data_IF_735035206012
#
_entry.id   IF_735035206012
#
_cell.length_a   1.000
_cell.length_b   1.000
_cell.length_c   1.000
_cell.angle_alpha   90.00
_cell.angle_beta   90.00
_cell.angle_gamma   90.00
#
_symmetry.space_group_name_H-M   'P 1'
#
loop_
_entity.id
_entity.type
_entity.pdbx_description
1 polymer ?
#
# COMPACT_ATOMS: atom_id res chain seq x y z
N UNK A 1 5.11 10.79 -43.44
CA UNK A 1 5.86 12.06 -42.61
C UNK A 1 6.01 11.64 -40.83
N UNK A 2 7.10 11.04 -40.76
CA UNK A 2 7.25 10.98 -39.40
C UNK A 2 6.64 11.95 -38.32
N UNK A 3 5.76 11.98 -37.43
CA UNK A 3 5.98 12.86 -36.38
C UNK A 3 7.16 12.49 -35.88
N UNK A 4 8.15 13.46 -35.22
CA UNK A 4 8.89 13.29 -34.35
C UNK A 4 8.19 13.94 -33.28
N UNK A 5 8.07 13.09 -32.52
CA UNK A 5 6.96 13.41 -30.74
C UNK A 5 8.41 14.39 -30.23
N UNK A 6 8.22 15.40 -30.16
CA UNK A 6 9.34 16.11 -28.68
C UNK A 6 9.52 15.46 -27.85
N UNK A 7 10.51 15.06 -27.36
CA UNK A 7 11.07 14.63 -26.06
C UNK A 7 9.97 15.23 -24.99
N UNK A 8 8.80 14.36 -24.59
CA UNK A 8 7.88 14.99 -23.37
C UNK A 8 9.15 14.88 -21.99
N UNK A 9 9.07 16.49 -21.74
CA UNK A 9 9.85 16.84 -20.25
C UNK A 9 10.02 16.14 -19.17
N UNK A 10 10.75 15.09 -18.46
CA UNK A 10 9.73 14.32 -17.37
C UNK A 10 9.99 15.30 -16.01
N UNK A 11 8.66 15.20 -15.36
CA UNK A 11 8.81 15.65 -14.17
C UNK A 11 10.02 15.07 -12.99
N UNK A 12 10.19 16.12 -12.29
CA UNK A 12 11.34 15.82 -11.04
C UNK A 12 10.19 15.67 -9.82
N UNK A 13 10.95 14.58 -9.69
CA UNK A 13 10.32 13.67 -8.04
C UNK A 13 11.88 13.43 -7.16
N UNK A 14 11.13 13.65 -5.71
CA UNK A 14 11.84 13.43 -4.57
C UNK A 14 11.52 12.29 -3.97
N UNK A 15 13.21 11.78 -2.88
CA UNK A 15 12.32 10.26 -2.14
C UNK A 15 13.01 10.80 -0.81
N UNK A 16 12.23 11.06 -0.09
CA UNK A 16 12.66 10.55 1.35
C UNK A 16 12.55 9.52 1.68
N UNK A 17 13.91 8.89 2.86
CA UNK A 17 13.56 7.29 3.28
C UNK A 17 14.17 6.42 2.14
N UNK A 18 14.66 7.10 1.30
CA UNK A 18 15.27 6.67 -0.26
C UNK A 18 16.19 5.52 0.13
N UNK A 19 17.01 5.07 1.38
CA UNK A 19 17.49 3.92 1.61
C UNK A 19 16.75 2.71 2.36
N UNK A 20 15.51 2.93 2.83
CA UNK A 20 14.80 1.78 3.11
C UNK A 20 14.32 0.83 1.47
N UNK A 21 13.26 -0.07 2.28
CA UNK A 21 13.14 -1.17 0.90
C UNK A 21 11.80 -0.62 0.31
N UNK A 22 11.14 0.49 1.08
CA UNK A 22 9.97 0.79 0.28
C UNK A 22 10.54 2.37 -0.55
N UNK A 23 11.52 3.07 -0.23
CA UNK A 23 12.08 4.40 -0.52
C UNK A 23 13.05 3.59 -1.80
N UNK A 24 13.64 2.42 -1.78
CA UNK A 24 14.44 1.77 -3.03
C UNK A 24 13.44 1.38 -3.89
N UNK A 25 12.37 0.96 -3.61
CA UNK A 25 11.70 0.29 -4.75
C UNK A 25 11.02 1.25 -5.35
N UNK A 26 10.68 2.70 -4.57
CA UNK A 26 10.32 3.78 -4.98
C UNK A 26 11.33 4.50 -6.28
N UNK A 27 12.46 4.38 -5.78
CA UNK A 27 13.70 4.66 -6.90
C UNK A 27 13.40 3.41 -8.09
N UNK A 28 13.70 2.53 -8.01
CA UNK A 28 13.49 1.39 -9.16
C UNK A 28 12.30 1.81 -10.04
N UNK A 29 11.08 2.24 -9.45
CA UNK A 29 9.85 2.61 -9.96
C UNK A 29 10.07 3.56 -10.81
N UNK A 30 10.57 4.88 -10.27
CA UNK A 30 10.98 6.13 -11.17
C UNK A 30 12.23 6.07 -11.92
N UNK A 31 12.87 4.90 -12.05
CA UNK A 31 14.05 5.10 -13.17
C UNK A 31 13.39 4.30 -13.92
N UNK A 32 12.58 3.47 -14.13
CA UNK A 32 11.67 2.79 -15.31
C UNK A 32 10.37 3.62 -15.95
N UNK A 33 10.51 4.76 -15.05
CA UNK A 33 8.72 5.47 -15.22
C UNK A 33 9.34 6.85 -16.46
N UNK A 34 8.08 6.33 -17.34
CA UNK A 34 8.40 7.03 -18.57
C UNK A 34 8.80 9.27 -18.33
N UNK A 35 7.61 9.27 -17.58
CA UNK A 35 7.65 10.51 -17.53
C UNK A 35 8.13 11.33 -15.94
N UNK A 36 8.79 10.66 -15.26
CA UNK A 36 9.24 10.83 -13.81
C UNK A 36 10.68 11.20 -13.89
N UNK A 37 11.67 11.74 -13.43
CA UNK A 37 13.11 11.94 -13.33
C UNK A 37 13.41 12.04 -12.11
N UNK A 38 14.33 11.06 -11.29
CA UNK A 38 14.72 11.77 -10.04
C UNK A 38 15.69 12.79 -9.82
N UNK A 39 15.05 13.65 -8.90
CA UNK A 39 15.58 15.32 -8.39
C UNK A 39 16.78 14.77 -7.60
N UNK A 40 15.92 14.06 -6.23
CA UNK A 40 17.08 13.64 -5.20
C UNK A 40 16.78 12.37 -4.63
N UNK A 41 17.32 11.87 -4.05
CA UNK A 41 16.99 10.54 -3.08
C UNK A 41 18.15 10.79 -1.68
N UNK A 42 17.22 11.26 -0.56
CA UNK A 42 17.09 11.61 0.58
C UNK A 42 17.23 10.42 1.24
N UNK A 43 17.98 10.28 2.48
CA UNK A 43 18.20 9.20 4.03
C UNK A 43 18.66 9.95 4.42
N UNK A 44 18.35 9.64 5.79
CA UNK A 44 19.27 10.66 7.38
C UNK A 44 20.15 9.20 7.86
N UNK A 45 20.34 8.08 8.35
CA UNK A 45 21.39 6.84 8.94
C UNK A 45 22.54 6.80 7.86
N UNK A 46 21.91 6.92 6.57
CA UNK A 46 22.87 6.41 5.32
C UNK A 46 23.31 7.49 4.26
N UNK A 47 23.55 8.95 4.63
CA UNK A 47 23.16 9.92 4.10
C UNK A 47 25.13 9.42 3.44
N UNK A 48 25.19 10.17 2.43
CA UNK A 48 26.54 9.97 1.92
C UNK A 48 26.70 8.59 0.94
N UNK A 49 25.93 7.47 1.55
CA UNK A 49 26.32 6.44 1.15
C UNK A 49 26.15 6.05 -0.53
N UNK A 50 26.39 5.28 -1.03
CA UNK A 50 26.24 4.67 -2.48
C UNK A 50 25.35 3.46 -2.64
N UNK A 51 24.39 3.48 -3.49
CA UNK A 51 23.49 2.25 -4.18
C UNK A 51 23.49 2.27 -4.99
N UNK A 52 23.48 0.94 -6.03
CA UNK A 52 22.97 0.38 -7.17
C UNK A 52 21.43 0.02 -7.26
N UNK A 53 20.37 0.51 -7.47
CA UNK A 53 19.04 0.86 -8.20
C UNK A 53 18.65 0.77 -9.49
N UNK A 54 18.39 -0.15 -10.12
CA UNK A 54 17.84 -0.12 -11.19
C UNK A 54 19.26 -0.04 -12.45
N UNK A 55 19.83 -0.60 -11.90
CA UNK A 55 21.46 -0.34 -12.56
C UNK A 55 22.31 0.93 -12.38
N UNK A 56 21.79 1.72 -12.31
CA UNK A 56 22.59 3.45 -11.67
C UNK A 56 22.69 3.09 -10.36
N UNK A 57 24.04 4.04 -10.57
CA UNK A 57 24.32 4.30 -9.10
C UNK A 57 23.73 5.79 -8.38
N UNK A 58 23.24 5.69 -7.35
CA UNK A 58 22.54 6.99 -6.52
C UNK A 58 23.09 7.14 -5.27
N UNK A 59 23.65 8.11 -5.00
CA UNK A 59 24.36 8.63 -3.86
C UNK A 59 23.12 9.48 -2.72
N UNK A 60 22.87 8.96 -1.65
CA UNK A 60 22.31 9.73 -0.83
C UNK A 60 22.43 10.63 0.06
N UNK A 61 21.16 11.98 -0.34
CA UNK A 61 21.52 13.28 0.21
C UNK A 61 21.15 12.94 1.75
N UNK A 62 21.66 13.91 2.44
CA UNK A 62 21.08 14.06 4.20
C UNK A 62 19.57 14.66 3.69
N UNK A 63 18.25 14.18 4.40
CA UNK A 63 17.29 14.49 4.72
C UNK A 63 17.38 16.08 4.39
N UNK A 64 17.83 16.47 5.31
CA UNK A 64 18.08 17.75 5.83
C UNK A 64 18.23 19.03 4.92
N UNK A 65 18.88 18.72 3.94
CA UNK A 65 19.57 19.12 2.75
C UNK A 65 18.45 18.58 1.20
N UNK A 66 17.64 18.14 1.66
CA UNK A 66 16.98 17.60 0.11
C UNK A 66 16.55 19.23 0.08
N UNK A 67 16.76 19.02 -1.63
CA UNK A 67 16.35 20.19 -2.46
C UNK A 67 14.64 20.01 -2.35
N UNK A 68 13.62 20.39 -1.77
CA UNK A 68 11.72 20.04 -1.53
C UNK A 68 11.30 21.04 -2.90
N UNK A 69 12.27 21.73 -3.06
CA UNK A 69 11.40 23.23 -4.49
C UNK A 69 11.45 22.87 -5.70
N UNK A 70 13.07 21.59 -5.83
CA UNK A 70 13.18 21.25 -7.17
C UNK A 70 12.53 19.97 -7.70
N UNK A 71 11.27 19.44 -7.06
CA UNK A 71 10.49 18.11 -7.11
C UNK A 71 9.27 19.18 -7.25
N UNK A 72 8.25 18.07 -8.33
CA UNK A 72 6.58 18.60 -8.38
C UNK A 72 6.37 17.67 -7.41
N UNK A 73 6.89 16.07 -6.90
CA UNK A 73 6.06 15.37 -6.65
C UNK A 73 7.43 14.81 -5.52
N UNK A 74 7.20 14.44 -4.43
CA UNK A 74 8.01 14.05 -3.13
C UNK A 74 6.72 13.15 -2.45
N UNK A 75 8.33 11.60 -2.66
CA UNK A 75 7.69 10.50 -1.53
C UNK A 75 8.14 10.54 -0.55
N UNK A 76 7.39 10.39 0.49
CA UNK A 76 8.04 10.56 1.78
C UNK A 76 7.87 8.99 2.20
N UNK A 77 8.99 8.17 2.30
CA UNK A 77 9.10 6.76 3.14
C UNK A 77 9.85 6.51 4.25
N UNK A 78 9.88 8.19 4.94
CA UNK A 78 10.73 7.92 6.40
C UNK A 78 9.44 7.20 7.23
N UNK A 79 10.33 6.79 8.64
CA UNK A 79 9.71 6.41 9.57
C UNK A 79 8.58 7.09 10.15
N UNK A 80 7.50 6.10 10.53
CA UNK A 80 6.46 6.85 11.05
C UNK A 80 6.81 7.55 12.52
N UNK A 81 6.07 8.84 12.89
CA UNK A 81 6.28 9.75 13.77
C UNK A 81 7.33 10.76 13.28
N UNK A 82 8.10 10.76 12.31
CA UNK A 82 8.71 11.26 11.70
C UNK A 82 8.75 12.34 10.04
N UNK A 83 7.58 11.01 9.84
CA UNK A 83 7.27 12.24 7.91
C UNK A 83 6.57 13.55 8.12
N UNK A 84 5.25 13.80 9.20
CA UNK A 84 4.32 14.73 8.93
C UNK A 84 5.38 16.32 8.54
N UNK A 85 6.07 16.22 9.75
CA UNK A 85 6.75 17.31 9.59
C UNK A 85 7.52 17.80 8.38
N UNK A 86 8.06 16.94 7.39
CA UNK A 86 9.06 16.68 6.39
C UNK A 86 7.73 17.21 4.61
N UNK A 87 6.26 16.11 5.13
CA UNK A 87 5.21 16.17 4.25
C UNK A 87 4.87 18.51 4.45
N UNK A 88 4.45 18.53 5.30
CA UNK A 88 4.05 20.06 5.68
C UNK A 88 5.62 20.89 4.67
N UNK A 89 6.90 20.46 4.60
CA UNK A 89 7.57 21.19 4.02
C UNK A 89 7.96 20.93 2.78
N UNK A 90 7.72 19.98 2.66
CA UNK A 90 7.15 19.56 0.76
C UNK A 90 6.13 20.46 -0.01
N UNK A 91 5.11 20.03 1.17
CA UNK A 91 4.23 21.08 0.41
C UNK A 91 4.05 22.68 0.31
N UNK A 92 4.94 23.23 1.75
CA UNK A 92 4.93 24.61 1.80
C UNK A 92 6.44 24.98 0.48
N UNK A 93 6.48 24.00 0.10
CA UNK A 93 7.70 24.28 -1.08
C UNK A 93 7.02 24.01 -2.38
N UNK A 94 6.00 24.26 -2.53
CA UNK A 94 5.15 23.69 -3.56
C UNK A 94 5.08 22.53 -4.48
N UNK A 95 5.66 21.54 -3.68
CA UNK A 95 5.55 20.03 -3.96
C UNK A 95 4.03 19.50 -3.48
N UNK A 96 3.60 18.19 -4.82
CA UNK A 96 3.11 17.24 -3.86
C UNK A 96 3.65 16.20 -3.68
N UNK A 97 2.70 15.90 -2.39
CA UNK A 97 2.72 14.50 -1.32
C UNK A 97 2.25 13.22 -1.78
N UNK A 98 2.93 12.19 -1.55
CA UNK A 98 2.77 10.62 -1.01
C UNK A 98 3.56 10.68 0.10
N UNK A 99 2.47 10.46 1.11
CA UNK A 99 3.64 9.54 2.21
C UNK A 99 2.93 8.21 3.11
N UNK A 100 3.98 7.64 2.95
CA UNK A 100 4.05 6.23 3.12
C UNK A 100 3.95 6.08 4.64
N UNK A 101 4.28 7.23 5.58
CA UNK A 101 4.46 6.42 6.83
C UNK A 101 2.96 6.84 7.17
N UNK A 102 2.45 5.99 8.16
CA UNK A 102 1.44 6.02 9.20
C UNK A 102 0.86 7.36 9.46
N UNK A 103 1.29 8.47 9.84
CA UNK A 103 1.34 9.60 10.37
C UNK A 103 0.22 10.69 10.02
N UNK A 104 -0.31 10.83 8.75
CA UNK A 104 -1.24 11.00 7.70
C UNK A 104 -2.74 10.16 7.88
N UNK A 105 -2.33 8.20 7.86
CA UNK A 105 -3.64 7.73 8.08
C UNK A 105 -4.62 7.93 8.54
N UNK A 106 -5.73 8.09 8.32
CA UNK A 106 -6.87 7.44 9.19
C UNK A 106 -6.81 6.47 10.53
N UNK A 107 -7.29 7.23 11.83
CA UNK A 107 -6.86 6.62 13.29
C UNK A 107 -5.44 6.79 13.51
N UNK A 108 -4.87 7.54 12.73
CA UNK A 108 -3.52 7.72 13.50
C UNK A 108 -3.32 9.29 13.72
N UNK A 109 -4.28 9.76 14.33
CA UNK A 109 -4.37 11.00 15.06
C UNK A 109 -4.39 12.51 14.84
N UNK A 110 -3.85 12.60 13.10
CA UNK A 110 -4.13 13.79 11.96
C UNK A 110 -5.42 13.34 11.49
N UNK A 111 -5.79 15.12 11.36
CA UNK A 111 -7.72 15.33 11.36
C UNK A 111 -7.74 14.36 9.65
N UNK A 112 -8.23 13.73 9.80
CA UNK A 112 -8.65 12.50 8.79
C UNK A 112 -9.36 12.82 7.48
N UNK A 113 -10.17 13.93 7.65
CA UNK A 113 -10.94 14.75 6.86
C UNK A 113 -10.42 14.89 5.67
N UNK A 114 -8.78 15.71 5.64
CA UNK A 114 -8.63 16.56 5.33
C UNK A 114 -7.66 16.18 4.24
N UNK A 115 -6.40 15.14 4.59
CA UNK A 115 -5.96 14.07 3.59
C UNK A 115 -6.50 13.22 3.23
N UNK A 116 -6.58 12.49 1.64
CA UNK A 116 -7.25 11.65 0.87
C UNK A 116 -6.14 10.81 1.83
N UNK A 117 -7.18 9.48 1.50
CA UNK A 117 -6.71 7.61 1.77
C UNK A 117 -6.28 7.35 0.65
N UNK A 118 -5.18 7.16 0.15
CA UNK A 118 -4.56 6.97 -0.87
C UNK A 118 -5.24 5.21 -1.56
N UNK A 119 -5.83 4.50 -1.12
CA UNK A 119 -6.45 3.12 -1.69
C UNK A 119 -7.33 4.04 -2.59
N UNK A 120 -6.20 3.61 -4.21
CA UNK A 120 -6.73 4.61 -5.43
C UNK A 120 -8.43 3.89 -5.71
N UNK A 121 -8.20 2.34 -5.93
CA UNK A 121 -9.34 1.60 -6.15
C UNK A 121 -10.74 2.16 -5.29
N UNK A 122 -10.88 2.90 -3.98
CA UNK A 122 -11.83 3.53 -3.26
C UNK A 122 -11.82 4.95 -3.30
N UNK A 123 -10.37 5.77 -3.82
CA UNK A 123 -10.65 6.68 -3.29
C UNK A 123 -10.22 7.58 -4.42
N UNK A 124 -10.27 7.50 -5.82
CA UNK A 124 -9.50 7.76 -7.24
C UNK A 124 -10.29 9.48 -7.36
N UNK A 125 -11.14 9.80 -7.54
CA UNK A 125 -11.32 11.07 -7.09
C UNK A 125 -10.77 11.88 -6.20
N UNK A 126 -10.85 11.60 -4.79
CA UNK A 126 -10.18 12.14 -3.98
C UNK A 126 -8.93 12.65 -4.32
N UNK A 127 -7.78 11.57 -4.38
CA UNK A 127 -6.43 11.39 -4.61
C UNK A 127 -6.07 12.55 -5.79
N UNK A 128 -7.21 12.27 -7.01
CA UNK A 128 -6.84 13.19 -8.28
C UNK A 128 -6.52 14.92 -7.90
N UNK A 129 -7.51 15.10 -7.00
CA UNK A 129 -7.37 16.86 -6.72
C UNK A 129 -6.84 17.44 -5.63
N UNK A 130 -5.80 16.17 -5.09
CA UNK A 130 -5.19 16.53 -3.93
C UNK A 130 -4.07 16.66 -4.06
N UNK A 131 -3.12 17.38 -3.25
CA UNK A 131 -1.63 18.10 -2.52
C UNK A 131 -1.07 16.86 -2.23
N UNK A 132 -1.36 16.36 -1.15
CA UNK A 132 -1.03 15.45 -0.08
C UNK A 132 -2.02 13.86 -0.19
N UNK A 133 -1.41 13.09 -0.03
CA UNK A 133 -2.04 11.36 0.21
C UNK A 133 -1.19 10.74 1.06
N UNK A 134 -1.96 10.16 1.91
CA UNK A 134 -1.91 9.32 3.06
C UNK A 134 -2.01 7.65 2.16
N UNK A 135 -0.62 7.18 1.72
CA UNK A 135 -0.84 5.87 1.16
C UNK A 135 -0.81 4.87 2.31
N UNK A 136 -1.85 3.63 1.87
CA UNK A 136 -2.26 2.45 3.05
C UNK A 136 -0.76 2.44 3.47
N UNK A 137 -1.28 1.10 4.64
CA UNK A 137 0.01 0.25 5.12
C UNK A 137 -0.41 -0.83 4.12
N UNK A 138 0.50 -2.20 4.08
CA UNK A 138 0.78 -3.21 3.44
C UNK A 138 -0.69 -3.99 3.57
N UNK A 139 -0.69 -4.30 4.86
CA UNK A 139 -2.07 -5.25 5.64
C UNK A 139 -3.11 -5.04 5.32
N UNK A 140 -2.94 -3.07 5.48
CA UNK A 140 -4.67 -2.75 5.06
C UNK A 140 -5.19 -2.51 3.49
N UNK A 141 -4.15 -2.51 2.62
CA UNK A 141 -4.48 -2.13 1.55
C UNK A 141 -4.92 -3.45 1.15
N UNK A 142 -4.42 -4.98 1.35
CA UNK A 142 -4.53 -6.45 1.18
C UNK A 142 -6.33 -6.53 2.08
N UNK A 143 -6.46 -5.72 2.89
CA UNK A 143 -8.00 -6.42 3.77
C UNK A 143 -8.80 -5.66 3.48
N UNK A 144 -8.44 -4.04 3.10
CA UNK A 144 -9.71 -3.18 2.53
C UNK A 144 -9.92 -3.33 1.14
N UNK A 145 -9.10 -3.52 -0.05
CA UNK A 145 -9.52 -4.03 -0.93
C UNK A 145 -10.49 -5.38 -1.16
N UNK A 146 -10.16 -6.29 -0.42
CA UNK A 146 -11.09 -7.79 0.00
C UNK A 146 -12.36 -7.42 0.39
N UNK A 147 -11.97 -5.91 1.17
CA UNK A 147 -13.63 -5.57 2.09
C UNK A 147 -14.48 -5.20 2.05
N UNK A 148 -13.86 -3.23 0.78
CA UNK A 148 -14.66 -2.54 0.45
C UNK A 148 -15.91 -2.87 -0.22
N UNK A 149 -16.13 -4.04 -1.33
CA UNK A 149 -17.21 -4.43 -1.99
C UNK A 149 -18.18 -4.54 -0.93
N UNK A 150 -17.92 -5.23 0.07
CA UNK A 150 -18.80 -5.57 1.00
C UNK A 150 -19.54 -4.75 1.74
N UNK A 151 -18.73 -3.85 2.00
CA UNK A 151 -18.73 -2.55 3.42
C UNK A 151 -19.98 -1.98 2.76
N UNK A 152 -19.56 -1.24 1.46
CA UNK A 152 -19.94 -0.57 0.64
C UNK A 152 -21.63 -0.91 0.10
N UNK A 153 -21.91 -2.04 0.21
CA UNK A 153 -23.47 -2.87 -0.28
C UNK A 153 -24.00 -3.10 1.32
N UNK A 154 -23.58 -2.93 2.46
CA UNK A 154 -23.85 -3.61 3.66
C UNK A 154 -24.37 -4.97 3.72
N UNK A 155 -23.18 -5.22 3.51
CA UNK A 155 -22.86 -6.76 3.04
C UNK A 155 -22.45 -7.59 4.19
N UNK A 156 -21.70 -7.08 4.83
CA UNK A 156 -21.12 -7.08 6.87
C UNK A 156 -22.21 -7.01 7.49
N UNK A 157 -22.22 -8.03 7.94
CA UNK A 157 -23.44 -8.21 8.76
C UNK A 157 -23.16 -7.66 10.61
N UNK A 158 -24.12 -6.88 10.77
CA UNK A 158 -23.97 -5.46 11.45
C UNK A 158 -23.86 -6.46 13.10
N UNK A 159 -22.44 -5.79 14.16
CA UNK A 159 -22.33 -6.27 15.12
C UNK A 159 -21.66 -7.72 15.60
N UNK A 160 -21.24 -8.02 14.19
CA UNK A 160 -20.23 -9.38 14.04
C UNK A 160 -18.70 -8.87 13.92
N UNK A 161 -17.54 -10.12 13.89
CA UNK A 161 -16.81 -9.96 13.92
C UNK A 161 -15.74 -10.47 12.33
N UNK A 162 -14.86 -9.73 11.79
CA UNK A 162 -14.06 -10.01 10.87
C UNK A 162 -12.41 -10.34 11.21
N UNK A 163 -12.84 -11.20 10.78
CA UNK A 163 -11.34 -12.01 11.24
C UNK A 163 -10.13 -12.41 10.10
N UNK A 164 -9.14 -11.36 10.18
CA UNK A 164 -8.26 -11.82 9.54
C UNK A 164 -6.91 -12.38 10.40
N UNK A 165 -6.54 -13.51 9.46
CA UNK A 165 -4.94 -13.74 9.86
C UNK A 165 -4.43 -13.48 8.36
N UNK A 166 -3.64 -13.01 8.35
CA UNK A 166 -2.20 -12.15 7.41
C UNK A 166 -0.69 -12.64 7.67
N UNK A 167 -0.25 -13.63 6.51
CA UNK A 167 1.56 -13.66 6.91
C UNK A 167 1.96 -12.51 5.64
N UNK A 168 3.04 -12.09 6.20
CA UNK A 168 3.72 -11.39 5.55
C UNK A 168 5.30 -11.42 5.84
N UNK A 169 6.20 -11.26 4.04
CA UNK A 169 7.42 -11.32 4.49
C UNK A 169 8.18 -10.22 5.01
N UNK A 170 9.40 -10.65 5.14
CA UNK A 170 10.28 -9.88 6.47
C UNK A 170 10.34 -8.58 5.52
N UNK A 171 10.43 -8.27 4.84
CA UNK A 171 10.50 -6.71 4.35
C UNK A 171 9.62 -6.01 4.73
N UNK A 172 8.67 -6.58 5.02
CA UNK A 172 7.15 -5.38 5.84
C UNK A 172 8.06 -5.22 7.15
N UNK A 173 8.99 -5.53 7.60
CA UNK A 173 9.49 -5.28 8.96
C UNK A 173 10.04 -3.59 9.00
N UNK A 174 10.14 -3.16 7.73
CA UNK A 174 11.35 -2.33 7.93
C UNK A 174 12.79 -2.05 7.36
N UNK A 175 13.70 -1.78 7.14
CA UNK A 175 15.17 -1.69 6.59
C UNK A 175 16.12 -1.57 7.97
N UNK A 176 15.62 -1.70 8.87
CA UNK A 176 16.07 -1.30 10.78
C UNK A 176 16.78 -2.56 10.89
N UNK A 177 17.92 -2.76 11.24
CA UNK A 177 18.08 -4.22 12.03
C UNK A 177 18.01 -4.18 13.22
N UNK A 178 16.99 -6.01 12.99
CA UNK A 178 16.57 -5.86 14.52
C UNK A 178 17.21 -7.36 14.87
N UNK A 179 17.10 -7.98 16.10
CA UNK A 179 18.40 -9.54 16.60
C UNK A 179 17.04 -10.58 15.87
N UNK A 180 16.05 -10.63 16.42
CA UNK A 180 14.62 -11.15 16.11
C UNK A 180 14.22 -11.07 14.38
N UNK A 181 15.36 -10.56 13.28
CA UNK A 181 15.14 -10.38 12.28
C UNK A 181 16.13 -10.74 11.43
N UNK A 182 17.79 -11.48 12.20
CA UNK A 182 18.61 -11.99 11.54
C UNK A 182 17.97 -13.72 10.72
N UNK A 183 18.66 -13.85 10.03
CA UNK A 183 18.43 -14.76 9.28
C UNK A 183 18.14 -16.26 9.84
N UNK A 184 18.94 -16.35 11.02
CA UNK A 184 19.00 -17.87 11.80
C UNK A 184 17.75 -17.23 12.87
N UNK A 185 17.42 -16.35 12.71
CA UNK A 185 15.85 -15.95 14.10
C UNK A 185 14.49 -16.36 13.12
N UNK A 186 14.79 -16.38 11.57
CA UNK A 186 13.83 -16.00 10.64
C UNK A 186 13.71 -17.31 9.80
N UNK A 187 14.52 -17.40 9.90
CA UNK A 187 14.55 -19.01 8.47
C UNK A 187 13.91 -20.10 8.90
N UNK A 188 13.26 -20.72 8.68
CA UNK A 188 12.66 -21.82 8.53
C UNK A 188 10.95 -21.81 9.68
N UNK A 189 11.30 -20.65 10.37
CA UNK A 189 10.29 -20.03 11.24
C UNK A 189 8.90 -19.49 10.94
N UNK A 190 7.66 -19.70 11.14
CA UNK A 190 6.53 -18.92 10.83
C UNK A 190 5.32 -18.77 12.38
N UNK A 191 5.74 -17.68 12.51
CA UNK A 191 5.15 -16.90 14.20
C UNK A 191 4.37 -16.03 14.01
N UNK A 192 3.10 -16.04 15.02
CA UNK A 192 2.63 -14.61 14.74
C UNK A 192 3.18 -13.64 15.51
N UNK A 193 2.64 -12.20 15.77
CA UNK A 193 3.47 -11.44 16.09
C UNK A 193 1.80 -9.93 16.52
N UNK A 194 2.67 -9.10 17.36
CA UNK A 194 1.32 -7.91 17.54
C UNK A 194 0.37 -8.35 18.07
N UNK A 195 0.24 -9.50 18.90
CA UNK A 195 -1.77 -10.35 19.34
C UNK A 195 -2.47 -8.73 20.22
N UNK A 196 -3.34 -9.18 19.98
CA UNK A 196 -4.58 -8.80 21.23
C UNK A 196 -4.62 -7.32 20.53
N UNK A 197 -5.17 -7.36 19.03
CA UNK A 197 -5.13 -6.21 18.03
C UNK A 197 -4.41 -5.16 18.07
N UNK A 198 -2.94 -5.45 18.54
CA UNK A 198 -2.04 -4.15 19.12
C UNK A 198 -0.91 -3.82 17.76
N UNK A 199 -1.22 -4.21 16.72
CA UNK A 199 -0.72 -3.79 15.14
C UNK A 199 -1.24 -2.66 14.82
N UNK A 200 -0.79 -1.80 14.39
CA UNK A 200 -0.93 -0.09 13.64
C UNK A 200 -2.30 0.03 12.87
N UNK A 201 -1.69 -0.90 11.70
CA UNK A 201 -3.05 -1.42 10.50
C UNK A 201 -4.14 -1.51 11.36
N UNK A 202 -4.45 -1.77 12.36
CA UNK A 202 -6.00 -1.88 13.15
C UNK A 202 -6.47 -0.57 13.02
N UNK A 203 -6.25 0.23 13.75
CA UNK A 203 -6.76 1.32 13.53
C UNK A 203 -7.44 1.96 12.23
N UNK A 204 -6.23 1.88 11.38
CA UNK A 204 -6.01 2.10 9.61
C UNK A 204 -7.71 1.31 9.16
N UNK A 205 -7.55 0.30 9.42
CA UNK A 205 -8.99 -0.45 9.08
C UNK A 205 -9.44 -0.07 9.24
N UNK A 206 -10.06 -0.24 10.42
CA UNK A 206 -11.12 0.31 11.36
C UNK A 206 -11.55 1.43 11.00
N UNK A 207 -11.05 2.52 10.87
CA UNK A 207 -11.45 4.24 10.30
C UNK A 207 -11.81 3.90 9.06
N UNK A 208 -11.40 3.34 7.85
CA UNK A 208 -11.64 2.96 6.65
C UNK A 208 -12.81 2.36 6.46
N UNK A 209 -13.21 1.30 7.35
CA UNK A 209 -14.41 0.37 7.10
C UNK A 209 -15.80 1.16 7.84
N UNK A 210 -15.29 1.67 8.87
CA UNK A 210 -16.36 2.37 9.38
C UNK A 210 -16.66 3.74 8.53
N UNK A 211 -15.99 4.70 7.72
CA UNK A 211 -16.51 5.29 6.90
C UNK A 211 -16.94 4.80 5.68
N UNK A 212 -16.69 3.94 5.26
CA UNK A 212 -18.05 2.80 4.12
C UNK A 212 -18.95 2.01 4.51
N UNK A 213 -19.43 2.30 6.09
CA UNK A 213 -20.77 1.75 6.49
C UNK A 213 -20.87 0.48 7.65
N UNK A 214 -19.43 -0.28 7.61
CA UNK A 214 -18.99 -1.37 8.33
C UNK A 214 -19.48 -1.02 9.69
N UNK A 215 -20.53 -2.14 10.44
CA UNK A 215 -20.02 -1.50 11.64
C UNK A 215 -20.17 -3.15 12.23
N UNK A 216 -18.76 -3.22 12.48
CA UNK A 216 -18.39 -5.09 12.94
C UNK A 216 -16.81 -4.96 13.66
N UNK A 217 -16.70 -5.92 14.55
CA UNK A 217 -15.27 -5.53 15.23
C UNK A 217 -14.08 -6.46 14.12
N UNK A 218 -12.97 -6.14 14.49
CA UNK A 218 -11.76 -6.31 14.16
C UNK A 218 -10.79 -7.33 14.79
N UNK A 219 -10.75 -8.83 14.48
CA UNK A 219 -9.82 -9.63 14.74
C UNK A 219 -8.50 -9.64 13.67
N UNK A 220 -7.08 -9.27 14.44
CA UNK A 220 -6.22 -9.33 13.11
C UNK A 220 -5.46 -9.81 14.00
N UNK A 221 -4.78 -10.63 13.29
CA UNK A 221 -3.70 -11.22 13.78
C UNK A 221 -2.56 -11.84 12.45
N UNK A 222 -1.11 -11.12 12.55
CA UNK A 222 -0.12 -10.81 11.41
C UNK A 222 0.35 -11.94 11.67
N UNK A 223 1.49 -12.37 10.72
CA UNK A 223 2.49 -13.49 10.82
C UNK A 223 3.58 -12.82 10.53
N UNK A 224 5.14 -13.53 10.63
CA UNK A 224 5.64 -12.87 10.17
C UNK A 224 6.06 -14.75 9.34
N UNK A 225 6.65 -14.31 8.34
CA UNK A 225 6.88 -15.62 7.01
C UNK A 225 8.51 -15.53 6.66
N UNK A 226 8.82 -16.54 6.13
CA UNK A 226 10.69 -16.58 6.38
C UNK A 226 10.32 -16.76 4.60
N UNK A 227 9.99 -15.68 3.99
CA UNK A 227 10.60 -15.35 2.85
C UNK A 227 10.49 -13.57 2.77
N UNK A 228 10.90 -13.25 1.30
CA UNK A 228 11.57 -11.30 1.30
C UNK A 228 10.40 -10.41 1.39
N UNK A 229 8.96 -11.35 0.43
CA UNK A 229 8.08 -10.31 0.16
C UNK A 229 7.00 -10.91 -0.11
N UNK A 230 6.18 -10.11 -0.20
CA UNK A 230 4.25 -11.00 -0.10
C UNK A 230 3.52 -10.50 0.90
N UNK A 231 2.16 -10.91 1.44
CA UNK A 231 1.24 -10.60 1.51
C UNK A 231 0.37 -11.97 1.80
N UNK A 232 -0.13 -12.78 2.28
CA UNK A 232 -1.47 -13.44 2.25
C UNK A 232 -2.44 -13.49 3.57
N UNK A 233 -3.18 -13.03 3.43
CA UNK A 233 -4.16 -13.21 3.86
C UNK A 233 -5.39 -13.89 4.10
N UNK A 234 -6.09 -14.34 4.72
CA UNK A 234 -7.33 -15.32 4.99
C UNK A 234 -8.08 -14.34 6.06
N UNK A 235 -9.63 -13.96 5.52
CA UNK A 235 -10.06 -13.13 5.50
C UNK A 235 -11.83 -13.93 6.38
N UNK A 236 -12.36 -14.11 7.42
CA UNK A 236 -13.06 -14.68 7.45
C UNK A 236 -14.84 -13.41 8.40
N UNK A 237 -15.67 -13.66 7.87
CA UNK A 237 -16.86 -12.70 8.22
C UNK A 237 -18.33 -13.31 7.87
N UNK A 238 -18.99 -12.75 9.32
CA UNK A 238 -20.71 -12.88 8.79
C UNK A 238 -20.89 -11.84 7.67
N UNK A 239 -21.77 -12.77 6.57
CA UNK A 239 -22.53 -11.95 5.88
C UNK A 239 -23.96 -11.65 5.65
N UNK A 240 -24.84 -10.59 5.35
CA UNK A 240 -25.92 -10.48 5.65
C UNK A 240 -27.12 -11.26 4.82
N UNK A 241 -26.47 -11.70 3.22
CA UNK A 241 -26.58 -13.14 2.53
C UNK A 241 -25.91 -13.59 1.31
N UNK A 242 -25.77 -14.57 0.96
CA UNK A 242 -24.91 -15.28 0.34
C UNK A 242 -25.83 -14.87 -1.31
N UNK A 243 -24.85 -14.37 -2.20
CA UNK A 243 -25.30 -14.83 -3.89
C UNK A 243 -25.02 -16.30 -4.26
N UNK A 244 -25.29 -16.21 -5.34
CA UNK A 244 -24.80 -17.61 -5.85
C UNK A 244 -23.35 -17.58 -7.11
N UNK A 245 -23.16 -16.45 -7.02
CA UNK A 245 -22.12 -15.73 -7.57
C UNK A 245 -21.37 -14.82 -6.67
N UNK A 246 -20.52 -15.67 -5.96
CA UNK A 246 -19.86 -14.82 -4.45
C UNK A 246 -18.87 -13.85 -4.61
N UNK A 247 -18.14 -13.99 -6.12
CA UNK A 247 -17.65 -13.12 -6.03
C UNK A 247 -18.36 -12.07 -7.19
N UNK A 248 -19.28 -11.83 -6.97
CA UNK A 248 -20.80 -10.37 -7.80
C UNK A 248 -20.15 -9.35 -6.93
N UNK A 249 -20.29 -8.69 -5.66
CA UNK A 249 -19.29 -7.76 -5.32
C UNK A 249 -18.22 -7.11 -5.96
N UNK A 250 -17.14 -8.07 -5.81
CA UNK A 250 -16.08 -7.51 -6.27
C UNK A 250 -16.04 -7.44 -7.88
N UNK A 251 -16.75 -8.37 -8.72
CA UNK A 251 -16.85 -7.93 -9.90
C UNK A 251 -17.02 -6.63 -10.18
N UNK A 252 -18.67 -6.14 -9.77
CA UNK A 252 -19.50 -4.89 -9.75
C UNK A 252 -18.43 -3.97 -9.42
N UNK A 253 -17.49 -3.45 -8.75
CA UNK A 253 -17.05 -3.06 -7.95
C UNK A 253 -15.62 -2.67 -8.49
N UNK A 254 -14.93 -3.84 -9.30
CA UNK A 254 -13.34 -3.76 -9.89
C UNK A 254 -13.88 -4.29 -11.54
N UNK A 255 -14.68 -3.71 -11.73
CA UNK A 255 -14.40 -4.50 -13.37
C UNK A 255 -13.62 -3.27 -14.22
N UNK A 256 -12.82 -2.43 -13.89
CA UNK A 256 -12.51 -1.75 -14.58
C UNK A 256 -10.94 -1.19 -13.88
N UNK A 257 -10.97 -1.97 -12.57
CA UNK A 257 -9.72 -1.97 -12.15
C UNK A 257 -9.19 -2.25 -12.59
N UNK A 258 -7.68 -1.69 -12.98
CA UNK A 258 -6.35 -2.70 -13.92
C UNK A 258 -5.75 -3.32 -12.92
N UNK A 259 -5.67 -3.31 -11.48
CA UNK A 259 -4.69 -4.21 -10.74
C UNK A 259 -5.63 -4.99 -9.39
N UNK A 260 -6.78 -5.07 -10.09
CA UNK A 260 -7.20 -5.89 -9.20
C UNK A 260 -7.94 -7.54 -10.17
N UNK A 261 -7.53 -8.95 -9.76
CA UNK A 261 -7.38 -10.07 -10.22
C UNK A 261 -8.17 -10.83 -9.30
N UNK A 262 -9.48 -11.19 -10.07
CA UNK A 262 -10.56 -12.27 -9.18
C UNK A 262 -10.56 -13.60 -9.75
N UNK A 263 -10.17 -14.60 -9.26
CA UNK A 263 -9.51 -15.73 -9.33
C UNK A 263 -10.55 -17.20 -9.13
N UNK A 264 -10.43 -18.00 -9.28
CA UNK A 264 -11.67 -19.37 -8.71
C UNK A 264 -10.49 -19.75 -7.70
N UNK A 265 -9.16 -19.79 -8.42
CA UNK A 265 -8.58 -21.11 -7.44
C UNK A 265 -7.72 -20.03 -5.78
N UNK A 266 -7.14 -20.40 -5.32
CA UNK A 266 -6.84 -19.92 -4.00
C UNK A 266 -5.29 -19.01 -4.62
N UNK A 267 -5.51 -17.60 -4.40
CA UNK A 267 -4.36 -17.17 -4.74
C UNK A 267 -2.91 -17.29 -4.26
N UNK A 268 -1.84 -17.82 -4.24
CA UNK A 268 -0.10 -18.02 -3.76
C UNK A 268 0.63 -16.76 -3.87
N UNK A 269 1.47 -16.11 -3.21
CA UNK A 269 2.36 -14.94 -2.97
C UNK A 269 3.34 -15.28 -3.99
N UNK A 270 3.76 -16.26 -4.58
CA UNK A 270 4.16 -15.80 -6.12
C UNK A 270 3.64 -15.28 -6.93
N UNK A 271 2.24 -15.69 -7.03
CA UNK A 271 1.67 -15.10 -7.96
C UNK A 271 1.60 -13.23 -8.60
N UNK A 272 1.92 -12.88 -7.54
CA UNK A 272 1.99 -11.22 -6.80
C UNK A 272 3.69 -10.70 -6.88
N UNK A 273 4.54 -11.33 -6.38
CA UNK A 273 5.08 -10.64 -6.05
C UNK A 273 6.04 -10.03 -7.42
N UNK A 274 6.10 -8.70 -7.37
CA UNK A 274 7.07 -8.03 -8.10
C UNK A 274 6.03 -7.24 -9.02
N UNK A 275 4.76 -7.63 -8.79
CA UNK A 275 3.82 -6.58 -9.52
C UNK A 275 2.66 -5.82 -8.98
N UNK A 276 2.27 -5.01 -9.59
CA UNK A 276 1.23 -4.09 -8.93
C UNK A 276 -0.26 -4.69 -8.49
N UNK A 277 -0.34 -5.46 -8.24
CA UNK A 277 -1.76 -6.07 -8.38
C UNK A 277 -1.87 -7.11 -6.94
N UNK A 278 -3.50 -6.88 -7.14
CA UNK A 278 -3.83 -7.71 -5.76
C UNK A 278 -4.63 -8.94 -6.51
N UNK A 279 -4.45 -10.13 -6.14
CA UNK A 279 -5.37 -11.41 -6.49
C UNK A 279 -6.07 -11.87 -5.38
N UNK A 280 -7.60 -12.01 -5.46
CA UNK A 280 -8.43 -12.46 -4.41
C UNK A 280 -9.24 -13.24 -4.76
N UNK A 281 -9.70 -14.39 -3.94
CA UNK A 281 -10.50 -15.56 -4.38
C UNK A 281 -11.91 -15.55 -3.01
N UNK A 282 -13.03 -15.33 -3.16
CA UNK A 282 -13.89 -16.05 -2.24
C UNK A 282 -14.92 -17.04 -2.26
N UNK A 283 -15.26 -17.69 -1.09
CA UNK A 283 -15.51 -19.02 -0.69
C UNK A 283 -17.16 -18.92 0.25
N UNK A 284 -18.23 -19.05 -0.34
CA UNK A 284 -19.01 -19.42 0.98
C UNK A 284 -18.33 -20.70 1.97
N UNK A 285 -18.79 -20.83 3.02
CA UNK A 285 -18.26 -21.69 4.05
C UNK A 285 -19.62 -22.29 4.26
N UNK A 286 -19.39 -23.86 4.24
CA UNK A 286 -20.57 -24.71 4.34
C UNK A 286 -20.55 -24.97 5.89
N UNK A 287 -22.04 -25.67 6.58
CA UNK A 287 -21.88 -25.81 7.86
C UNK A 287 -21.74 -24.64 8.90
N UNK A 288 -21.96 -23.86 8.43
CA UNK A 288 -21.84 -22.39 9.58
C UNK A 288 -23.44 -21.94 9.27
N UNK A 289 -23.34 -21.31 11.02
CA UNK A 289 -25.34 -21.28 11.67
C UNK A 289 -25.60 -19.86 10.53
N UNK A 290 -24.61 -19.23 9.96
CA UNK A 290 -25.47 -17.95 9.10
C UNK A 290 -24.27 -17.49 8.25
N UNK A 291 -24.69 -17.33 7.02
CA UNK A 291 -24.25 -17.12 6.00
C UNK A 291 -22.53 -16.48 6.41
N UNK A 292 -21.47 -17.03 5.77
CA UNK A 292 -20.29 -16.83 6.16
C UNK A 292 -19.50 -16.99 4.61
N UNK A 293 -18.64 -15.96 4.79
CA UNK A 293 -17.50 -15.80 3.62
C UNK A 293 -16.32 -16.30 4.32
N UNK A 294 -15.40 -16.94 3.68
CA UNK A 294 -13.78 -16.62 3.75
C UNK A 294 -13.38 -16.15 2.11
N UNK A 295 -12.53 -15.34 2.15
CA UNK A 295 -11.60 -14.47 1.39
C UNK A 295 -10.50 -14.65 1.38
N UNK A 296 -9.27 -14.90 0.33
CA UNK A 296 -8.23 -15.10 0.56
C UNK A 296 -7.88 -14.18 -0.78
N UNK A 297 -6.81 -13.10 -0.42
CA UNK A 297 -6.16 -12.54 -0.99
C UNK A 297 -4.81 -12.26 -1.19
N UNK A 298 -4.09 -11.96 -1.87
CA UNK A 298 -2.55 -11.85 -1.85
C UNK A 298 -2.06 -10.63 -2.60
N UNK A 299 -1.13 -10.01 -2.09
CA UNK A 299 -0.31 -8.83 -2.59
C UNK A 299 1.22 -8.92 -2.84
N UNK A 300 1.84 -8.22 -3.42
CA UNK A 300 3.42 -7.51 -2.89
C UNK A 300 3.10 -6.78 -2.06
N UNK A 301 3.62 -6.73 -0.49
CA UNK A 301 4.08 -5.86 0.26
C UNK A 301 4.60 -4.43 0.42
N UNK A 302 5.37 -4.65 -1.16
CA UNK A 302 6.85 -3.46 -0.86
C UNK A 302 6.14 -2.65 -2.40
N UNK A 303 5.37 -3.53 -3.21
CA UNK A 303 4.73 -2.65 -4.76
C UNK A 303 3.50 -2.43 -4.34
N UNK A 304 2.36 -3.21 -4.58
CA UNK A 304 0.93 -2.79 -4.44
C UNK A 304 0.61 -2.43 -2.78
N UNK A 305 1.31 -3.38 -2.16
CA UNK A 305 1.00 -2.83 -0.35
C UNK A 305 1.69 -1.82 -0.11
N UNK A 306 3.02 -0.52 -0.89
CA UNK A 306 3.98 0.52 -0.64
C UNK A 306 3.80 1.08 -1.80
N UNK A 307 5.09 1.11 -2.26
CA UNK A 307 5.47 2.15 -3.32
C UNK A 307 4.94 1.86 -4.62
N UNK A 308 4.10 0.88 -4.65
CA UNK A 308 3.66 0.52 -5.99
C UNK A 308 1.91 1.50 -6.03
N UNK A 309 1.31 1.32 -5.05
CA UNK A 309 0.06 1.92 -5.20
C UNK A 309 0.80 3.46 -4.46
N UNK A 310 1.64 3.90 -4.13
CA UNK A 310 2.16 5.09 -4.00
C UNK A 310 2.44 5.72 -4.99
N UNK A 311 3.39 5.05 -6.21
CA UNK A 311 3.07 5.45 -7.60
C UNK A 311 1.86 5.87 -8.56
N UNK A 312 0.85 5.01 -8.05
CA UNK A 312 -0.53 4.93 -8.60
C UNK A 312 -1.44 6.03 -8.09
N UNK A 313 -1.11 6.00 -6.86
CA UNK A 313 -1.50 7.55 -6.09
C UNK A 313 -0.66 9.24 -6.54
N UNK A 314 0.52 8.69 -7.29
CA UNK A 314 1.33 9.73 -7.72
C UNK A 314 1.11 9.84 -9.50
N UNK A 315 0.65 9.24 -9.76
CA UNK A 315 0.07 9.49 -11.17
C UNK A 315 -0.82 10.11 -11.33
N UNK A 316 -1.75 9.48 -10.41
CA UNK A 316 -3.16 10.67 -10.26
C UNK A 316 -2.74 12.14 -10.24
N UNK A 317 -2.10 12.19 -8.94
CA UNK A 317 -2.04 13.60 -8.65
C UNK A 317 -1.21 14.15 -9.15
N UNK A 318 -0.38 13.37 -10.55
CA UNK A 318 0.67 14.53 -11.69
C UNK A 318 -0.57 14.52 -12.82
N UNK A 319 -1.71 14.18 -12.73
CA UNK A 319 -2.78 14.24 -14.04
C UNK A 319 -2.15 12.93 -14.93
N UNK A 320 -1.67 12.00 -14.42
CA UNK A 320 -0.92 11.10 -15.47
C UNK A 320 -1.94 10.02 -15.42
N UNK A 321 -1.58 8.85 -16.41
CA UNK A 321 -2.55 7.70 -16.46
C UNK A 321 -1.98 6.75 -15.62
N UNK A 322 -2.81 6.15 -14.26
CA UNK A 322 -2.77 5.76 -13.31
C UNK A 322 -1.86 4.39 -13.33
N UNK A 323 -2.07 3.54 -14.35
CA UNK A 323 -0.60 2.77 -14.47
C UNK A 323 0.40 2.75 -15.10
N UNK A 324 0.94 3.96 -15.46
CA UNK A 324 2.23 4.17 -16.11
C UNK A 324 3.18 4.12 -14.94
N UNK A 325 4.38 3.09 -15.98
CA UNK A 325 5.58 2.89 -15.09
C UNK A 325 5.42 1.96 -13.89
N UNK A 326 4.10 1.11 -13.53
CA UNK A 326 3.66 0.19 -12.60
C UNK A 326 3.98 -1.29 -13.22
N UNK A 327 4.46 -2.36 -12.61
CA UNK A 327 4.47 -3.49 -13.52
C UNK A 327 3.29 -3.75 -12.89
N UNK A 328 2.74 -4.52 -14.37
CA UNK A 328 1.19 -5.50 -14.11
C UNK A 328 1.44 -7.10 -13.61
#
# INVERSE_FOLDING_TARGET
MGIYALPMHKLPVGVLGASGYAGRELLALVDRHPRLALAFAAAHARRGERATIGGRRITFDATEDAPLADAALVFSALPHGESAPWVARAEAAGAKVVDLSADLRPGGGAPAAEVPYGLTEIARERVRGAQVVANPGCYATAALLALAPLARRGLIAAGETITINAASGVTGAGFTPRADLLFAEVAEDFRAYALGNTHRHVAEMHAVLGGLGADADLIFTPHLLPVSRGILATITLAVTSLSADVLAPWRAQYADEPFIELTEDAPAICDVVRRNAMRLTARALAGTRRPTLQIVVAIDNLVKGAAGQAMQNANLLLGLDETLGLPA
#
